data_IF_491241532972
#
_entry.id   IF_491241532972
#
_cell.length_a   1.000
_cell.length_b   1.000
_cell.length_c   1.000
_cell.angle_alpha   90.00
_cell.angle_beta   90.00
_cell.angle_gamma   90.00
#
_symmetry.space_group_name_H-M   'P 1'
#
loop_
_entity.id
_entity.type
_entity.pdbx_description
1 polymer ?
#
# COMPACT_ATOMS: atom_id res chain seq x y z
N UNK A 1 -8.83 -2.43 -2.22
CA UNK A 1 -9.12 -1.10 -1.51
C UNK A 1 -9.49 -1.21 0.21
N UNK A 2 -8.95 -2.12 0.13
CA UNK A 2 -9.30 -2.08 2.19
C UNK A 2 -7.87 -1.35 2.55
N UNK A 3 -6.76 -1.55 2.44
CA UNK A 3 -5.45 -0.73 2.73
C UNK A 3 -6.09 1.01 2.54
N UNK A 4 -6.34 1.34 1.89
CA UNK A 4 -6.66 2.84 1.25
C UNK A 4 -8.22 2.93 2.04
N UNK A 5 -9.05 2.57 2.44
CA UNK A 5 -9.90 2.75 2.78
C UNK A 5 -9.56 2.84 4.57
N UNK A 6 -9.03 2.13 4.99
CA UNK A 6 -8.46 1.96 6.44
C UNK A 6 -7.41 3.25 6.65
N UNK A 7 -7.10 3.51 5.57
CA UNK A 7 -6.02 4.74 5.90
C UNK A 7 -6.82 6.39 5.51
N UNK A 8 -8.28 6.09 5.03
CA UNK A 8 -8.94 7.20 4.57
C UNK A 8 -9.80 7.58 6.54
N UNK A 9 -10.15 6.35 6.66
CA UNK A 9 -10.91 5.89 8.25
C UNK A 9 -9.83 6.75 9.15
N UNK A 10 -8.34 6.60 9.56
CA UNK A 10 -8.07 6.77 10.21
C UNK A 10 -7.01 8.39 9.80
N UNK A 11 -7.37 8.61 9.06
CA UNK A 11 -6.29 10.16 8.35
C UNK A 11 -7.61 11.59 8.55
N UNK A 12 -8.92 11.17 8.82
CA UNK A 12 -9.26 12.02 9.13
C UNK A 12 -9.13 12.91 10.71
N UNK A 13 -8.90 14.00 10.62
CA UNK A 13 -8.64 15.60 11.26
C UNK A 13 -7.37 15.42 11.75
N UNK A 14 -6.36 14.51 11.09
CA UNK A 14 -5.16 14.21 11.40
C UNK A 14 -3.92 14.68 10.63
N UNK A 15 -4.33 14.33 9.04
CA UNK A 15 -3.42 15.09 8.02
C UNK A 15 -4.63 14.75 6.65
N UNK A 16 -3.76 15.39 5.50
CA UNK A 16 -4.46 15.53 4.31
C UNK A 16 -3.23 14.09 3.37
N UNK A 17 -3.65 13.13 3.04
CA UNK A 17 -3.17 12.39 2.12
C UNK A 17 -3.43 12.21 0.51
N UNK A 18 -2.72 12.02 -0.18
CA UNK A 18 -2.25 11.71 -1.02
C UNK A 18 -1.88 10.32 -1.29
N UNK A 19 -3.15 9.48 -1.83
CA UNK A 19 -3.05 7.99 -1.62
C UNK A 19 -2.63 7.38 -3.52
N UNK A 20 -1.51 7.14 -3.57
CA UNK A 20 -1.34 6.04 -4.99
C UNK A 20 -1.53 4.31 -4.91
N UNK A 21 -2.54 4.08 -5.63
CA UNK A 21 -2.67 2.67 -5.88
C UNK A 21 -2.26 2.15 -6.85
N UNK A 22 -1.73 0.89 -7.45
CA UNK A 22 -1.12 0.69 -8.50
C UNK A 22 -1.98 -0.93 -8.46
N UNK A 23 -2.16 -1.51 -9.64
CA UNK A 23 -3.04 -3.13 -9.92
C UNK A 23 -2.96 -3.15 -11.41
N UNK A 24 -2.78 -4.60 -11.20
CA UNK A 24 -3.03 -5.01 -12.86
C UNK A 24 -4.55 -5.81 -13.48
N UNK A 25 -5.07 -6.05 -11.99
CA UNK A 25 -6.51 -6.94 -12.45
C UNK A 25 -7.21 -6.44 -11.41
N UNK A 26 -8.48 -5.01 -11.79
CA UNK A 26 -9.66 -4.63 -10.91
C UNK A 26 -10.40 -5.11 -11.01
N UNK A 27 -11.02 -5.37 -9.53
CA UNK A 27 -12.07 -6.30 -9.68
C UNK A 27 -13.72 -5.53 -9.97
N UNK A 28 -14.23 -6.24 -10.46
CA UNK A 28 -15.65 -6.16 -11.01
C UNK A 28 -16.52 -4.88 -9.91
N UNK A 29 -17.14 -4.21 -10.24
CA UNK A 29 -18.27 -2.80 -9.32
C UNK A 29 -19.12 -3.74 -8.28
N UNK A 30 -19.58 -4.54 -9.27
CA UNK A 30 -20.80 -5.95 -8.35
C UNK A 30 -19.60 -6.75 -7.67
N UNK A 31 -18.80 -7.08 -7.73
CA UNK A 31 -17.61 -7.79 -6.60
C UNK A 31 -17.67 -7.14 -5.58
N UNK A 32 -16.95 -5.99 -5.74
CA UNK A 32 -17.03 -4.70 -5.00
C UNK A 32 -17.98 -4.46 -3.64
N UNK A 33 -19.18 -4.71 -4.58
CA UNK A 33 -20.43 -4.32 -3.83
C UNK A 33 -20.85 -5.61 -2.69
N UNK A 34 -20.37 -6.26 -3.01
CA UNK A 34 -20.94 -7.80 -2.06
C UNK A 34 -19.34 -7.61 -0.96
N UNK A 35 -18.64 -7.05 -1.13
CA UNK A 35 -17.68 -6.75 -0.17
C UNK A 35 -17.95 -6.92 1.35
N UNK A 36 -18.18 -7.01 2.80
CA UNK A 36 -18.10 -6.60 3.88
C UNK A 36 -17.76 -5.71 4.88
N UNK A 37 -16.79 -4.95 4.26
CA UNK A 37 -15.56 -4.20 5.25
C UNK A 37 -16.42 -3.12 5.42
N UNK A 38 -17.09 -2.32 5.25
CA UNK A 38 -18.37 -1.15 5.26
C UNK A 38 -19.34 -1.87 6.90
N UNK A 39 -19.56 -3.13 6.81
CA UNK A 39 -20.05 -3.89 8.10
C UNK A 39 -19.76 -3.82 9.30
N UNK A 40 -18.31 -4.01 9.09
CA UNK A 40 -17.43 -3.69 10.61
C UNK A 40 -17.61 -2.38 11.06
N UNK A 41 -17.80 -2.33 12.18
CA UNK A 41 -17.54 -1.36 13.24
C UNK A 41 -17.02 0.14 12.99
N UNK A 42 -15.73 -0.29 12.78
CA UNK A 42 -14.54 0.92 12.56
C UNK A 42 -14.59 1.22 11.03
N UNK A 43 -15.67 0.94 10.34
CA UNK A 43 -15.36 1.45 9.06
C UNK A 43 -17.00 1.64 8.45
N UNK A 44 -18.01 1.42 9.41
CA UNK A 44 -19.48 2.29 9.62
C UNK A 44 -19.64 3.57 8.56
N UNK A 45 -20.43 3.64 7.55
CA UNK A 45 -20.67 4.99 7.16
C UNK A 45 -19.90 5.23 5.69
N UNK A 46 -18.85 4.42 5.95
CA UNK A 46 -17.39 4.42 4.63
C UNK A 46 -18.10 3.63 3.25
N UNK A 47 -19.09 2.99 3.32
CA UNK A 47 -19.43 2.75 2.22
C UNK A 47 -19.93 3.13 0.93
N UNK A 48 -20.30 4.17 0.58
CA UNK A 48 -20.30 5.36 -0.54
C UNK A 48 -18.86 5.79 -0.92
N UNK A 49 -18.03 5.98 0.22
CA UNK A 49 -17.01 6.68 -0.42
C UNK A 49 -15.69 5.57 -0.47
N UNK A 50 -16.12 4.15 -0.37
CA UNK A 50 -15.74 3.48 -0.82
C UNK A 50 -15.83 2.53 -2.22
N UNK A 51 -16.92 3.07 -2.62
CA UNK A 51 -17.00 2.51 -3.62
C UNK A 51 -17.23 3.98 -4.81
N UNK A 52 -17.02 5.06 -4.86
CA UNK A 52 -16.38 5.92 -5.32
C UNK A 52 -15.00 5.85 -5.83
N UNK A 53 -14.25 5.44 -4.53
CA UNK A 53 -12.77 4.68 -4.52
C UNK A 53 -12.77 4.09 -5.94
N UNK A 54 -13.70 3.06 -6.01
CA UNK A 54 -13.19 1.94 -7.13
C UNK A 54 -13.88 2.59 -8.36
N UNK A 55 -15.01 3.29 -8.23
CA UNK A 55 -15.15 4.42 -9.17
C UNK A 55 -13.89 4.74 -10.15
N UNK A 56 -13.29 5.78 -9.09
CA UNK A 56 -12.53 6.76 -9.23
C UNK A 56 -11.31 6.26 -10.89
N UNK A 57 -11.62 7.35 -11.95
CA UNK A 57 -10.88 6.69 -13.26
C UNK A 57 -9.56 6.52 -13.19
N UNK A 58 -8.78 5.59 -13.68
CA UNK A 58 -7.43 5.33 -13.84
C UNK A 58 -6.70 6.36 -14.25
N UNK A 59 -5.40 6.37 -13.37
CA UNK A 59 -4.34 7.77 -13.61
C UNK A 59 -4.73 8.68 -13.63
N UNK A 60 -6.03 9.36 -13.08
CA UNK A 60 -6.80 10.41 -12.55
C UNK A 60 -6.91 10.93 -11.08
N UNK A 61 -5.75 11.63 -10.54
CA UNK A 61 -6.18 12.21 -9.14
C UNK A 61 -7.71 12.92 -8.97
N UNK A 62 -8.48 11.75 -7.75
CA UNK A 62 -10.08 11.88 -7.50
C UNK A 62 -9.72 12.20 -6.20
N UNK A 63 -10.18 13.44 -5.52
CA UNK A 63 -11.11 13.86 -4.31
C UNK A 63 -11.76 12.86 -3.74
N UNK A 64 -12.11 11.92 -2.99
CA UNK A 64 -12.73 11.08 -2.05
C UNK A 64 -13.23 12.34 -1.10
N UNK A 65 -12.45 12.88 -0.24
CA UNK A 65 -12.71 13.54 0.56
C UNK A 65 -11.81 14.81 1.05
N UNK A 66 -12.28 15.68 1.66
CA UNK A 66 -11.45 17.35 1.63
C UNK A 66 -9.81 17.45 1.96
N UNK A 67 -9.38 15.99 2.68
CA UNK A 67 -8.18 15.66 3.54
C UNK A 67 -7.73 14.26 2.46
N UNK A 68 -8.65 13.87 1.79
CA UNK A 68 -8.13 12.16 1.38
C UNK A 68 -8.06 12.31 -0.77
N UNK A 69 -7.07 12.21 -0.98
CA UNK A 69 -6.83 11.97 -3.16
C UNK A 69 -6.73 10.97 -3.34
N UNK A 70 -7.12 9.84 -3.97
CA UNK A 70 -6.72 8.92 -4.64
C UNK A 70 -6.05 8.94 -6.21
N UNK A 71 -5.47 8.37 -6.41
CA UNK A 71 -5.15 8.22 -7.53
C UNK A 71 -4.35 6.51 -8.01
N UNK A 72 -4.92 5.88 -9.26
CA UNK A 72 -4.83 4.69 -9.32
C UNK A 72 -4.47 4.33 -10.82
N UNK A 73 -3.35 3.48 -10.83
CA UNK A 73 -2.50 3.43 -11.81
C UNK A 73 -2.87 1.63 -11.98
N UNK A 74 -3.30 1.56 -13.69
CA UNK A 74 -3.48 0.31 -14.07
C UNK A 74 -2.47 -0.30 -14.69
N UNK A 75 -0.91 -0.77 -13.87
CA UNK A 75 0.25 -1.18 -13.90
C UNK A 75 0.60 -2.10 -13.34
N UNK A 76 1.98 -3.04 -13.85
CA UNK A 76 2.46 -3.79 -12.98
C UNK A 76 3.76 -3.39 -12.30
N UNK A 77 3.94 -4.05 -10.85
CA UNK A 77 5.05 -3.29 -10.03
C UNK A 77 6.55 -3.48 -10.85
N UNK A 78 6.66 -4.11 -11.49
CA UNK A 78 7.85 -4.47 -12.48
C UNK A 78 7.98 -3.30 -13.38
N UNK A 79 6.79 -2.67 -14.10
CA UNK A 79 7.18 -1.73 -14.99
C UNK A 79 6.71 -0.10 -14.02
N UNK A 80 6.24 0.07 -13.39
CA UNK A 80 5.81 1.03 -12.48
C UNK A 80 7.45 1.82 -12.02
N UNK A 81 7.20 2.76 -12.83
CA UNK A 81 8.60 4.17 -12.42
C UNK A 81 8.04 5.05 -12.07
N UNK A 82 8.06 5.02 -10.39
CA UNK A 82 7.51 6.16 -9.64
C UNK A 82 8.31 7.59 -9.44
N UNK A 83 8.20 8.47 -9.67
CA UNK A 83 9.86 10.01 -9.40
C UNK A 83 10.31 9.34 -7.72
N UNK A 84 11.65 9.68 -7.90
CA UNK A 84 12.26 9.86 -6.72
C UNK A 84 11.57 11.07 -5.99
N UNK A 85 11.72 10.32 -4.05
CA UNK A 85 11.34 10.80 -3.27
C UNK A 85 9.61 11.50 -3.09
N UNK A 86 8.59 10.52 -3.97
CA UNK A 86 7.32 10.80 -4.13
C UNK A 86 6.39 10.24 -3.09
N UNK A 87 6.98 9.41 -2.30
CA UNK A 87 6.13 8.91 -1.39
C UNK A 87 6.55 8.53 0.42
N UNK A 88 6.14 8.61 1.51
CA UNK A 88 6.35 9.05 3.16
C UNK A 88 6.42 7.60 3.15
N UNK A 89 5.03 7.00 2.95
CA UNK A 89 4.74 5.76 2.76
C UNK A 89 4.55 4.96 2.14
N UNK A 90 4.76 3.89 1.62
CA UNK A 90 4.59 2.60 1.00
C UNK A 90 3.93 1.21 1.72
N UNK A 91 2.73 0.76 1.35
CA UNK A 91 2.08 -0.19 1.74
C UNK A 91 2.84 -1.45 0.59
N UNK A 92 3.41 -2.50 1.15
CA UNK A 92 4.02 -3.47 0.00
C UNK A 92 3.05 -4.55 0.50
N UNK A 93 2.02 -4.57 -0.06
CA UNK A 93 0.94 -5.77 -0.28
C UNK A 93 0.95 -6.56 -1.31
N UNK A 94 2.10 -7.42 -1.38
CA UNK A 94 1.88 -8.33 -2.73
C UNK A 94 1.58 -9.88 -2.43
N UNK A 95 0.92 -10.72 -3.76
CA UNK A 95 1.08 -11.93 -2.62
C UNK A 95 2.21 -12.40 -2.62
N UNK A 96 2.21 -13.45 -1.54
CA UNK A 96 2.77 -14.30 -0.78
C UNK A 96 4.53 -14.20 -1.92
N UNK A 97 5.97 -14.16 -1.23
CA UNK A 97 7.10 -14.48 -1.96
C UNK A 97 6.94 -15.84 -2.71
N UNK A 98 6.63 -17.15 -2.65
CA UNK A 98 6.12 -18.41 -3.14
C UNK A 98 5.28 -18.17 -3.88
N UNK A 99 3.87 -17.62 -3.98
CA UNK A 99 3.31 -17.31 -5.55
C UNK A 99 4.00 -15.94 -6.73
N UNK A 100 4.77 -15.17 -5.79
CA UNK A 100 4.98 -13.99 -7.07
C UNK A 100 6.31 -13.46 -6.71
N UNK A 101 7.54 -14.49 -6.83
CA UNK A 101 8.60 -14.34 -6.08
C UNK A 101 9.47 -13.43 -6.77
N UNK A 102 9.20 -13.05 -7.71
CA UNK A 102 9.58 -11.78 -8.54
C UNK A 102 9.54 -10.38 -8.35
N UNK A 103 8.23 -10.13 -7.36
CA UNK A 103 7.74 -8.79 -6.50
C UNK A 103 8.79 -8.76 -5.47
N UNK A 104 9.96 -9.85 -4.90
CA UNK A 104 10.23 -9.67 -3.83
C UNK A 104 11.59 -9.69 -3.92
N UNK A 105 12.18 -9.40 -5.36
CA UNK A 105 13.54 -9.37 -5.14
C UNK A 105 14.25 -8.10 -4.93
N UNK A 106 16.05 -7.82 -4.83
CA UNK A 106 16.31 -6.44 -3.67
C UNK A 106 16.17 -5.31 -5.47
N UNK A 107 15.86 -5.50 -6.51
CA UNK A 107 15.98 -5.55 -7.50
C UNK A 107 14.44 -3.89 -7.29
N UNK A 108 13.18 -4.71 -6.85
CA UNK A 108 12.10 -3.75 -6.78
C UNK A 108 12.23 -3.00 -5.91
N UNK A 109 12.89 -3.44 -4.91
CA UNK A 109 13.10 -2.66 -3.61
C UNK A 109 13.40 -1.48 -3.63
N UNK A 110 14.59 -1.26 -4.65
CA UNK A 110 15.62 -0.33 -4.72
C UNK A 110 14.63 0.62 -5.42
N UNK A 111 13.85 0.53 -6.23
CA UNK A 111 13.01 1.14 -6.83
C UNK A 111 11.98 2.06 -5.99
N UNK A 112 11.53 1.37 -4.65
CA UNK A 112 11.12 1.42 -3.89
C UNK A 112 11.33 2.33 -2.90
N UNK A 113 12.77 2.02 -2.55
CA UNK A 113 13.74 3.01 -1.70
C UNK A 113 13.72 4.49 -2.46
N UNK A 114 14.25 4.29 -3.49
CA UNK A 114 14.52 5.58 -4.54
C UNK A 114 12.78 6.45 -4.56
N UNK A 115 11.60 5.88 -4.54
CA UNK A 115 10.65 6.56 -4.40
C UNK A 115 10.54 7.09 -3.18
N UNK A 116 10.47 6.50 -2.20
CA UNK A 116 10.41 7.24 -0.80
C UNK A 116 11.05 8.30 -0.62
N UNK A 117 10.69 9.30 0.38
CA UNK A 117 11.29 10.69 1.26
C UNK A 117 12.21 10.20 1.73
N UNK A 118 12.60 11.02 2.60
CA UNK A 118 14.13 10.84 3.88
C UNK A 118 13.20 12.21 4.95
N UNK A 119 13.15 11.40 5.87
CA UNK A 119 13.13 9.62 6.26
C UNK A 119 11.61 8.93 5.83
N UNK A 120 11.61 7.93 5.23
CA UNK A 120 10.76 7.57 4.80
C UNK A 120 10.39 5.64 4.87
N UNK A 121 9.30 5.25 5.05
CA UNK A 121 8.61 3.64 5.54
C UNK A 121 7.96 3.26 4.49
N UNK A 122 8.43 1.34 4.43
CA UNK A 122 7.84 0.56 3.45
C UNK A 122 6.97 -0.37 5.02
N UNK A 123 6.25 -1.07 5.19
CA UNK A 123 5.96 -1.79 5.75
C UNK A 123 5.24 -2.92 4.87
N UNK A 124 5.70 -4.48 5.25
CA UNK A 124 4.87 -5.69 4.58
C UNK A 124 4.55 -6.76 5.75
N UNK A 125 3.90 -7.39 5.31
CA UNK A 125 3.13 -8.56 6.12
C UNK A 125 4.24 -9.66 6.22
N UNK A 126 5.04 -9.79 5.30
CA UNK A 126 5.62 -10.75 4.82
C UNK A 126 7.60 -10.14 5.75
N UNK A 127 7.46 -11.72 7.30
CA UNK A 127 8.79 -11.40 7.61
C UNK A 127 9.96 -12.97 7.49
N UNK A 128 9.99 -13.35 6.31
CA UNK A 128 10.56 -14.11 5.44
C UNK A 128 11.91 -13.57 5.57
N UNK A 129 12.73 -14.83 5.47
CA UNK A 129 14.55 -14.30 5.72
C UNK A 129 14.74 -13.49 4.15
N UNK A 130 14.66 -14.07 3.42
CA UNK A 130 14.96 -13.70 1.74
C UNK A 130 14.19 -12.09 1.72
N UNK A 131 12.69 -12.08 2.51
CA UNK A 131 12.30 -10.55 1.38
C UNK A 131 13.06 -9.28 2.72
N UNK A 132 13.46 -9.72 4.32
CA UNK A 132 14.55 -9.43 4.62
C UNK A 132 16.07 -8.88 4.17
N UNK A 133 16.53 -9.83 3.78
CA UNK A 133 17.81 -10.07 3.00
C UNK A 133 17.99 -8.98 1.39
N UNK A 134 16.98 -9.25 0.91
CA UNK A 134 16.33 -8.33 -0.09
C UNK A 134 15.76 -6.71 0.12
N UNK A 135 15.33 -6.47 1.31
CA UNK A 135 15.13 -5.33 1.52
C UNK A 135 16.40 -4.56 2.48
N UNK A 136 17.57 -5.43 2.72
CA UNK A 136 18.67 -4.52 2.87
C UNK A 136 19.75 -4.43 2.05
N UNK A 137 19.34 -5.26 1.63
CA UNK A 137 20.25 -5.22 0.04
C UNK A 137 19.84 -4.16 -1.24
N UNK A 138 18.52 -3.47 -0.70
CA UNK A 138 17.87 -2.05 -1.40
C UNK A 138 18.52 -1.45 -0.51
N UNK A 139 18.77 -0.85 0.83
CA UNK A 139 19.37 -0.22 1.49
C UNK A 139 18.74 -0.45 2.47
N UNK A 140 17.81 -0.46 3.13
CA UNK A 140 16.68 -0.25 3.96
C UNK A 140 17.07 -0.36 5.14
N UNK A 141 16.88 -0.04 6.20
CA UNK A 141 17.21 -0.80 7.58
C UNK A 141 15.77 -1.07 7.76
N UNK A 142 16.04 -2.33 8.33
CA UNK A 142 14.97 -3.71 8.83
C UNK A 142 14.85 -3.64 10.35
N UNK A 143 13.35 -3.45 10.68
CA UNK A 143 12.98 -3.55 12.06
C UNK A 143 11.66 -4.97 11.82
N UNK A 144 11.48 -5.73 13.09
CA UNK A 144 10.42 -6.34 12.96
C UNK A 144 9.64 -6.18 14.07
N UNK A 145 8.53 -6.01 13.61
CA UNK A 145 7.20 -5.57 14.72
C UNK A 145 6.32 -7.05 15.21
N UNK A 146 5.92 -6.94 16.27
CA UNK A 146 5.17 -8.45 16.63
C UNK A 146 4.04 -8.21 15.18
N UNK A 147 3.16 -9.22 14.85
CA UNK A 147 2.55 -9.50 14.10
C UNK A 147 1.18 -9.18 14.98
N UNK A 148 -0.13 -9.08 14.10
CA UNK A 148 -1.58 -9.31 14.40
C UNK A 148 -1.94 -10.54 14.58
N UNK A 149 -2.89 -10.94 15.74
CA UNK A 149 -3.24 -12.55 15.47
C UNK A 149 -3.29 -13.61 14.28
N UNK A 150 -2.34 -14.11 15.23
CA UNK A 150 -2.10 -15.54 13.97
C UNK A 150 -0.96 -14.88 12.76
N UNK A 151 -0.01 -14.05 12.74
CA UNK A 151 1.42 -13.67 12.26
C UNK A 151 2.23 -13.12 13.50
N UNK A 152 3.09 -14.13 13.41
CA UNK A 152 4.35 -13.87 14.54
C UNK A 152 5.20 -12.79 14.55
N UNK A 153 5.37 -12.14 12.91
CA UNK A 153 6.07 -10.70 13.18
C UNK A 153 5.31 -10.28 11.20
N UNK A 154 5.69 -8.73 11.50
CA UNK A 154 5.48 -8.02 10.51
C UNK A 154 6.89 -7.52 10.39
N UNK A 155 6.88 -6.91 9.06
CA UNK A 155 8.32 -6.01 8.76
C UNK A 155 8.01 -4.70 8.50
N UNK A 156 8.96 -4.11 9.12
CA UNK A 156 9.21 -2.30 9.02
C UNK A 156 10.21 -2.03 8.29
N UNK A 157 10.77 -1.26 7.24
CA UNK A 157 12.02 -1.33 6.68
C UNK A 157 11.69 0.62 6.12
N UNK A 158 13.04 0.75 6.86
CA UNK A 158 13.06 2.75 7.05
C UNK A 158 14.08 3.08 5.99
N UNK A 159 13.86 4.03 5.05
CA UNK A 159 14.99 4.65 4.63
C UNK A 159 15.72 6.14 5.32
N UNK A 160 16.71 5.81 5.85
CA UNK A 160 17.13 6.53 6.56
C UNK A 160 17.57 7.96 6.14
N UNK A 161 17.65 9.25 7.11
CA UNK A 161 17.90 10.30 6.74
C UNK A 161 19.62 10.42 5.97
#
# INVERSE_FOLDING_TARGET
GLNALLTLSDCAGRCVVSYEAIDILPLDIDIVKQLNYCEHHSLQGHKQVFLNMHKAEWNVSTALRADFTIRKSLVALEDYRPPAARFDLIYFDAFSPNVQPELWQAEIFKRMHTSLSSPGILVTYSARGIVKTALRDAGFKVERLEGPPGKRHVIRAIKCA
#
